data_IF_607113094708
#
_entry.id   IF_607113094708
#
_cell.length_a   1.000
_cell.length_b   1.000
_cell.length_c   1.000
_cell.angle_alpha   90.00
_cell.angle_beta   90.00
_cell.angle_gamma   90.00
#
_symmetry.space_group_name_H-M   'P 1'
#
loop_
_entity.id
_entity.type
_entity.pdbx_description
1 polymer ?
#
# COMPACT_ATOMS: atom_id res chain seq x y z
N UNK A 1 -6.37 -33.62 -72.39
CA UNK A 1 -6.56 -32.69 -71.38
C UNK A 1 -6.35 -33.32 -69.89
N UNK A 2 -5.77 -33.80 -69.33
CA UNK A 2 -6.00 -33.83 -68.00
C UNK A 2 -5.23 -32.96 -66.90
N UNK A 3 -5.76 -32.09 -66.43
CA UNK A 3 -5.30 -31.29 -65.46
C UNK A 3 -4.84 -31.98 -64.04
N UNK A 4 -3.67 -31.81 -63.47
CA UNK A 4 -3.78 -32.54 -61.98
C UNK A 4 -3.33 -31.05 -61.38
N UNK A 5 -4.04 -30.99 -60.44
CA UNK A 5 -3.59 -30.19 -59.38
C UNK A 5 -2.77 -30.72 -57.80
N UNK A 6 -1.82 -30.01 -57.89
CA UNK A 6 -1.12 -30.50 -56.43
C UNK A 6 -1.69 -29.53 -55.52
N UNK A 7 -2.07 -29.77 -54.45
CA UNK A 7 -2.11 -28.84 -52.94
C UNK A 7 -0.92 -29.24 -51.82
N UNK A 8 -0.18 -27.95 -51.91
CA UNK A 8 0.37 -27.53 -51.29
C UNK A 8 0.36 -27.58 -50.02
N UNK A 9 0.82 -28.35 -48.74
CA UNK A 9 0.45 -28.10 -47.47
C UNK A 9 1.32 -27.57 -46.10
N UNK A 10 0.96 -26.21 -46.26
CA UNK A 10 1.87 -25.64 -45.27
C UNK A 10 1.95 -25.97 -43.55
N UNK A 11 2.82 -26.61 -43.28
CA UNK A 11 2.90 -27.04 -41.87
C UNK A 11 3.67 -25.92 -41.11
N UNK A 12 2.36 -24.99 -40.67
CA UNK A 12 3.25 -24.34 -39.16
C UNK A 12 3.27 -24.15 -37.95
N UNK A 13 4.45 -24.69 -37.71
CA UNK A 13 5.00 -25.12 -36.49
C UNK A 13 5.12 -23.97 -35.49
N UNK A 14 4.05 -23.55 -34.58
CA UNK A 14 3.53 -23.03 -33.30
C UNK A 14 5.17 -23.26 -32.42
N UNK A 15 6.12 -22.35 -32.11
CA UNK A 15 7.30 -22.36 -30.96
C UNK A 15 6.25 -22.15 -29.48
N UNK A 16 6.13 -23.19 -28.91
CA UNK A 16 5.41 -22.61 -27.42
C UNK A 16 6.86 -22.44 -26.59
N UNK A 17 6.90 -21.05 -26.11
CA UNK A 17 7.94 -20.58 -25.58
C UNK A 17 7.43 -21.12 -23.89
N UNK A 18 7.61 -21.98 -22.98
CA UNK A 18 7.70 -22.20 -21.79
C UNK A 18 8.59 -20.86 -20.98
N UNK A 19 8.06 -20.01 -20.73
CA UNK A 19 8.79 -19.10 -20.06
C UNK A 19 8.66 -19.50 -18.30
N UNK A 20 10.07 -19.63 -17.77
CA UNK A 20 11.02 -20.17 -16.68
C UNK A 20 10.18 -18.85 -15.54
N UNK A 21 9.37 -19.47 -14.65
CA UNK A 21 9.11 -18.88 -13.18
C UNK A 21 9.93 -19.12 -12.43
N UNK A 22 10.80 -17.78 -12.40
CA UNK A 22 11.87 -17.93 -11.09
C UNK A 22 10.99 -18.03 -9.63
N UNK A 23 11.32 -18.72 -9.18
CA UNK A 23 10.60 -18.77 -7.78
C UNK A 23 11.03 -17.64 -7.04
N UNK A 24 10.48 -17.16 -6.01
CA UNK A 24 10.68 -16.48 -5.35
C UNK A 24 11.77 -16.84 -4.11
N UNK A 25 13.15 -16.49 -3.77
CA UNK A 25 13.77 -17.07 -3.02
C UNK A 25 14.04 -16.32 -1.72
N UNK A 26 13.28 -17.38 -0.62
CA UNK A 26 13.70 -16.10 0.60
C UNK A 26 14.76 -15.14 1.09
N UNK A 27 14.17 -14.14 1.18
CA UNK A 27 15.12 -13.03 1.63
C UNK A 27 15.47 -12.80 3.26
N UNK A 28 15.37 -13.27 3.93
CA UNK A 28 15.75 -13.48 5.56
C UNK A 28 16.77 -12.51 5.80
N UNK A 29 15.94 -11.25 6.44
CA UNK A 29 16.95 -9.47 6.34
C UNK A 29 17.24 -9.50 7.77
N UNK A 30 18.03 -8.67 8.06
CA UNK A 30 18.48 -7.67 9.10
C UNK A 30 18.21 -6.20 8.82
N UNK A 31 17.09 -5.45 9.58
CA UNK A 31 17.24 -4.44 9.75
C UNK A 31 17.48 -3.93 10.89
N UNK A 32 18.22 -2.50 10.43
CA UNK A 32 19.07 -1.60 11.27
C UNK A 32 17.97 -0.29 11.24
N UNK A 33 17.40 0.18 12.51
CA UNK A 33 16.49 1.21 12.45
C UNK A 33 16.81 2.54 13.32
N UNK A 34 16.33 3.93 13.24
CA UNK A 34 16.09 4.66 13.80
C UNK A 34 15.31 5.34 13.27
N UNK A 35 14.20 6.17 14.05
CA UNK A 35 12.87 7.10 13.75
C UNK A 35 13.63 8.19 12.42
N UNK A 36 12.64 8.37 11.85
CA UNK A 36 12.99 8.72 10.27
C UNK A 36 13.79 8.05 9.16
N UNK A 37 13.39 6.25 9.46
CA UNK A 37 14.59 5.40 8.57
C UNK A 37 13.63 5.59 7.16
N UNK A 38 14.50 5.73 6.29
CA UNK A 38 14.31 5.33 4.66
C UNK A 38 15.03 4.08 4.02
N UNK A 39 14.04 3.39 3.01
CA UNK A 39 12.80 3.79 2.95
C UNK A 39 12.20 3.38 3.58
N UNK A 40 10.73 3.79 4.07
CA UNK A 40 9.48 3.49 4.76
C UNK A 40 8.18 2.98 3.87
N UNK A 41 7.68 1.82 3.87
CA UNK A 41 8.58 0.65 5.01
C UNK A 41 9.62 0.25 4.19
N UNK A 42 10.08 -0.41 5.47
CA UNK A 42 11.49 -1.48 4.86
C UNK A 42 10.31 -3.00 4.71
N UNK A 43 10.82 -3.19 3.46
CA UNK A 43 10.52 -5.01 3.06
C UNK A 43 11.47 -6.21 3.16
N UNK A 44 10.99 -6.83 3.98
CA UNK A 44 11.58 -8.31 4.23
C UNK A 44 10.61 -9.09 3.53
N UNK A 45 11.13 -10.19 2.72
CA UNK A 45 10.28 -11.41 2.09
C UNK A 45 10.79 -12.84 2.48
N UNK A 46 10.23 -14.19 2.54
CA UNK A 46 10.16 -15.35 3.34
C UNK A 46 9.35 -15.92 2.71
N UNK A 47 9.68 -17.23 3.45
CA UNK A 47 8.36 -18.38 3.31
C UNK A 47 8.07 -18.85 4.48
N UNK A 48 6.65 -18.71 5.19
CA UNK A 48 6.39 -18.89 6.33
C UNK A 48 6.17 -20.43 6.78
N UNK A 49 5.66 -20.43 7.80
CA UNK A 49 5.99 -22.13 8.22
C UNK A 49 6.95 -23.00 8.69
N UNK A 50 6.97 -23.92 8.98
CA UNK A 50 8.13 -25.04 8.94
C UNK A 50 7.54 -26.33 9.82
N UNK A 51 8.56 -27.00 10.09
CA UNK A 51 8.36 -28.32 11.14
C UNK A 51 8.44 -28.12 12.57
N UNK A 52 8.86 -26.61 12.98
CA UNK A 52 8.95 -26.57 14.25
C UNK A 52 7.75 -25.39 14.94
N UNK A 53 7.26 -26.21 15.70
CA UNK A 53 6.07 -25.52 16.40
C UNK A 53 6.41 -24.48 17.59
N UNK A 54 5.84 -23.22 17.27
CA UNK A 54 5.63 -22.41 18.45
C UNK A 54 4.33 -22.30 19.71
N UNK A 55 4.51 -22.29 20.53
CA UNK A 55 3.15 -22.60 21.24
C UNK A 55 2.16 -21.53 21.33
N UNK A 56 1.09 -21.76 20.68
CA UNK A 56 0.24 -20.65 20.43
C UNK A 56 0.28 -20.11 18.87
N UNK A 57 1.12 -19.96 18.63
CA UNK A 57 1.78 -19.15 17.00
C UNK A 57 1.82 -19.85 16.05
N UNK A 58 1.73 -21.32 15.63
CA UNK A 58 1.72 -21.75 14.51
C UNK A 58 2.91 -22.10 14.13
N UNK A 59 3.56 -23.07 13.11
CA UNK A 59 4.63 -23.36 12.89
C UNK A 59 5.51 -22.61 12.05
N UNK A 60 6.88 -22.30 12.39
CA UNK A 60 7.99 -21.72 12.07
C UNK A 60 9.28 -22.46 11.20
N UNK A 61 9.66 -22.06 10.34
CA UNK A 61 11.32 -22.58 9.78
C UNK A 61 12.02 -23.22 10.34
N UNK A 62 12.47 -22.63 11.62
CA UNK A 62 13.47 -22.92 12.15
C UNK A 62 13.61 -22.19 13.73
N UNK A 63 12.62 -22.83 14.63
CA UNK A 63 12.77 -21.65 15.81
C UNK A 63 14.13 -21.10 16.51
N UNK A 64 15.09 -21.89 16.26
CA UNK A 64 16.37 -21.49 17.06
C UNK A 64 16.76 -20.48 16.02
N UNK A 65 16.32 -20.14 14.58
CA UNK A 65 17.11 -18.87 13.83
C UNK A 65 15.34 -18.14 13.06
N UNK A 66 15.81 -16.70 13.39
CA UNK A 66 14.97 -16.26 12.85
C UNK A 66 14.54 -15.88 11.52
N UNK A 67 13.82 -16.00 10.78
CA UNK A 67 12.90 -15.58 9.84
C UNK A 67 13.84 -13.54 9.31
N UNK A 68 13.80 -13.07 10.46
CA UNK A 68 13.99 -11.74 10.22
C UNK A 68 15.11 -10.99 12.00
N UNK A 69 15.75 -10.34 11.96
CA UNK A 69 16.60 -9.59 12.79
C UNK A 69 15.87 -7.96 12.53
N UNK A 70 15.63 -7.33 13.86
CA UNK A 70 15.15 -5.92 13.26
C UNK A 70 15.97 -5.23 15.03
N UNK A 71 17.01 -4.53 14.39
CA UNK A 71 17.82 -3.58 15.56
C UNK A 71 17.20 -2.50 15.13
N UNK A 72 16.48 -2.23 16.73
CA UNK A 72 16.24 -0.94 16.89
C UNK A 72 17.58 0.40 17.52
N UNK A 73 18.00 1.16 16.92
CA UNK A 73 18.81 2.68 17.78
C UNK A 73 18.35 3.33 18.74
N UNK A 74 17.33 3.72 17.68
CA UNK A 74 16.46 4.67 19.27
C UNK A 74 15.05 4.44 19.17
N UNK A 75 14.93 4.74 20.05
CA UNK A 75 13.17 4.78 20.52
C UNK A 75 12.04 4.73 19.42
N UNK A 76 11.30 4.19 19.21
CA UNK A 76 10.18 4.77 18.70
C UNK A 76 8.73 4.81 19.31
N UNK A 77 7.89 5.71 19.46
CA UNK A 77 7.41 6.18 20.26
C UNK A 77 5.80 5.16 19.40
N UNK A 78 6.05 4.86 18.11
CA UNK A 78 5.08 3.94 17.28
C UNK A 78 5.88 2.97 16.16
N UNK A 79 5.66 1.96 16.08
CA UNK A 79 6.17 0.98 14.38
C UNK A 79 5.42 0.53 14.36
N UNK A 80 5.19 0.38 13.18
CA UNK A 80 3.71 -1.14 13.24
C UNK A 80 5.11 -1.88 12.04
N UNK A 81 4.35 -3.29 12.56
CA UNK A 81 4.95 -4.65 11.84
C UNK A 81 3.65 -4.96 11.23
N UNK A 82 3.77 -5.23 10.11
CA UNK A 82 2.79 -6.15 9.21
C UNK A 82 2.98 -7.44 7.95
N UNK A 83 1.98 -8.21 8.01
CA UNK A 83 2.23 -9.61 7.20
C UNK A 83 1.83 -9.11 6.02
N UNK A 84 2.07 -8.96 4.72
CA UNK A 84 0.85 -9.40 3.43
C UNK A 84 1.18 -11.19 3.16
N UNK A 85 0.61 -12.19 2.66
CA UNK A 85 0.42 -13.14 2.25
C UNK A 85 -1.64 -13.83 1.64
N UNK A 86 -0.45 -14.49 0.80
CA UNK A 86 -1.90 -15.47 -0.12
C UNK A 86 -2.54 -16.29 0.96
N UNK A 87 -1.93 -16.41 1.96
CA UNK A 87 -2.63 -17.28 3.25
C UNK A 87 -2.43 -16.72 3.94
N UNK A 88 -3.47 -17.57 5.54
CA UNK A 88 -3.32 -17.25 6.49
C UNK A 88 -1.35 -17.26 7.71
N UNK A 89 -1.29 -16.37 8.04
CA UNK A 89 0.09 -16.58 8.48
C UNK A 89 0.20 -15.92 10.00
N UNK A 90 1.07 -16.24 10.73
CA UNK A 90 1.33 -15.39 12.44
C UNK A 90 2.42 -14.56 12.09
N UNK A 91 2.58 -13.73 12.86
CA UNK A 91 3.59 -12.82 13.47
C UNK A 91 4.04 -12.91 14.87
N UNK A 92 5.38 -14.11 15.03
CA UNK A 92 5.92 -13.80 15.97
C UNK A 92 7.48 -13.38 16.34
N UNK A 93 7.25 -12.16 17.18
CA UNK A 93 8.16 -11.15 17.63
C UNK A 93 8.73 -11.57 19.32
N UNK A 94 10.33 -11.85 19.43
CA UNK A 94 10.96 -12.05 20.78
C UNK A 94 12.11 -11.22 20.76
N UNK A 95 11.39 -10.30 21.84
CA UNK A 95 12.65 -9.30 22.49
C UNK A 95 13.85 -9.99 22.75
N UNK A 96 14.99 -9.71 22.61
CA UNK A 96 15.92 -10.78 22.58
C UNK A 96 17.17 -10.35 23.92
N UNK A 97 16.62 -9.55 24.24
CA UNK A 97 17.31 -8.92 25.75
C UNK A 97 16.41 -9.22 26.88
N UNK A 98 15.34 -9.52 26.89
CA UNK A 98 13.92 -9.54 27.77
C UNK A 98 13.64 -11.33 27.95
N UNK A 99 13.68 -11.75 26.43
CA UNK A 99 13.03 -13.02 26.05
C UNK A 99 11.77 -13.00 26.14
N UNK A 100 11.05 -11.58 26.43
CA UNK A 100 9.28 -11.42 25.68
C UNK A 100 9.26 -12.10 24.49
N UNK A 101 8.14 -12.79 24.74
CA UNK A 101 7.42 -13.29 23.42
C UNK A 101 6.07 -12.60 22.63
N UNK A 102 5.85 -12.10 21.68
CA UNK A 102 4.13 -11.21 21.58
C UNK A 102 4.57 -12.47 20.23
N UNK A 103 3.24 -12.80 19.86
CA UNK A 103 2.47 -13.71 19.04
C UNK A 103 0.91 -12.96 18.45
N UNK A 104 0.99 -12.80 17.30
CA UNK A 104 -0.10 -12.26 16.41
C UNK A 104 -0.70 -13.23 15.32
N UNK A 105 -1.73 -13.33 15.20
CA UNK A 105 -2.56 -13.97 14.02
C UNK A 105 -3.31 -13.45 13.29
N UNK A 106 -4.62 -12.74 13.60
CA UNK A 106 -5.54 -12.26 12.80
C UNK A 106 -5.37 -10.39 13.49
N UNK A 107 -5.23 -9.83 12.76
CA UNK A 107 -5.32 -8.23 12.80
C UNK A 107 -6.56 -7.34 12.45
N UNK A 108 -6.79 -6.45 12.68
CA UNK A 108 -8.00 -5.55 11.91
C UNK A 108 -9.63 -6.48 11.16
N UNK A 109 -9.85 -7.49 11.61
CA UNK A 109 -10.58 -8.17 10.97
C UNK A 109 -10.46 -8.75 9.44
N UNK A 110 -9.01 -8.97 9.28
CA UNK A 110 -8.39 -9.92 8.36
C UNK A 110 -7.46 -11.38 9.04
N UNK A 111 -7.30 -12.04 7.78
CA UNK A 111 -6.49 -13.39 8.13
C UNK A 111 -4.98 -13.04 8.62
N UNK A 112 -4.59 -12.15 8.77
CA UNK A 112 -3.18 -11.41 8.50
C UNK A 112 -2.90 -10.64 9.96
N UNK A 113 -1.49 -10.76 10.05
CA UNK A 113 -0.70 -10.39 11.60
C UNK A 113 -0.31 -8.83 11.53
N UNK A 114 -1.07 -8.00 12.46
CA UNK A 114 -0.27 -6.43 12.11
C UNK A 114 0.13 -6.28 13.76
N UNK A 115 1.44 -5.54 13.85
CA UNK A 115 2.10 -5.43 15.36
C UNK A 115 2.34 -3.83 15.16
N UNK A 116 1.35 -3.13 16.24
CA UNK A 116 1.66 -1.61 16.08
C UNK A 116 1.47 -1.59 17.88
N UNK A 117 2.59 -0.70 18.06
CA UNK A 117 3.41 -0.26 19.83
C UNK A 117 4.44 1.00 19.55
N UNK A 118 4.59 0.96 20.98
CA UNK A 118 6.07 2.06 20.77
C UNK A 118 7.08 0.60 20.72
N UNK A 119 8.22 1.12 20.55
CA UNK A 119 9.71 0.09 20.63
C UNK A 119 10.75 0.74 21.09
N UNK A 120 10.72 -0.20 22.31
CA UNK A 120 12.51 0.41 23.01
C UNK A 120 13.39 -0.17 21.44
N UNK A 121 14.80 0.94 22.48
CA UNK A 121 15.73 0.52 21.64
C UNK A 121 16.47 -1.43 22.09
N UNK A 122 16.76 -1.75 21.00
CA UNK A 122 16.71 -3.05 20.96
C UNK A 122 17.07 -3.93 20.00
N UNK A 123 17.50 -5.03 19.95
CA UNK A 123 17.28 -6.35 19.10
C UNK A 123 16.04 -7.24 19.26
N UNK A 124 15.52 -7.46 18.33
CA UNK A 124 14.10 -8.30 18.28
C UNK A 124 14.07 -9.41 16.84
N UNK A 125 14.00 -10.35 17.39
CA UNK A 125 14.28 -11.70 16.92
C UNK A 125 12.71 -11.43 16.01
N UNK A 126 12.22 -11.72 14.77
CA UNK A 126 10.94 -12.29 13.95
C UNK A 126 10.55 -13.46 13.22
N UNK A 127 9.24 -13.70 13.32
CA UNK A 127 9.50 -15.41 12.55
C UNK A 127 7.94 -15.20 12.08
N UNK A 128 8.04 -15.55 10.65
CA UNK A 128 6.45 -15.99 10.01
C UNK A 128 5.72 -17.48 10.01
N UNK A 129 5.15 -17.69 10.49
CA UNK A 129 4.24 -18.80 11.12
C UNK A 129 3.35 -18.85 10.40
N UNK A 130 2.84 -20.37 9.93
CA UNK A 130 1.41 -20.80 9.85
C UNK A 130 0.99 -21.65 10.33
N UNK A 131 -0.46 -22.02 10.49
CA UNK A 131 -1.02 -23.20 11.19
C UNK A 131 -1.29 -24.64 10.69
N UNK A 132 -0.58 -24.31 9.21
CA UNK A 132 -1.34 -25.56 8.50
C UNK A 132 -0.18 -26.15 7.56
N UNK A 133 1.18 -25.70 7.57
CA UNK A 133 2.37 -25.83 7.74
C UNK A 133 2.34 -25.74 6.01
N UNK A 134 1.73 -24.71 5.45
CA UNK A 134 1.21 -24.62 4.04
C UNK A 134 2.75 -24.11 2.79
N UNK A 135 3.34 -23.14 3.73
CA UNK A 135 4.69 -22.31 3.69
C UNK A 135 4.05 -21.17 2.04
N UNK A 136 3.71 -20.22 2.75
CA UNK A 136 3.29 -18.72 2.22
C UNK A 136 4.53 -18.06 1.82
N UNK A 137 4.36 -17.44 0.58
CA UNK A 137 5.16 -16.91 0.45
C UNK A 137 4.79 -15.34 1.20
N UNK A 138 5.39 -14.13 1.36
CA UNK A 138 5.19 -13.32 2.29
C UNK A 138 5.98 -12.15 2.14
N UNK A 139 6.01 -11.26 2.35
CA UNK A 139 5.83 -9.67 2.87
C UNK A 139 5.78 -9.46 3.90
N UNK A 140 7.05 -8.81 4.39
CA UNK A 140 6.94 -8.35 5.67
C UNK A 140 7.18 -6.90 5.87
N UNK A 141 6.51 -5.77 6.16
CA UNK A 141 6.46 -4.22 6.45
C UNK A 141 6.77 -3.73 7.55
N UNK A 142 7.82 -2.97 7.65
CA UNK A 142 8.17 -2.59 8.99
C UNK A 142 7.93 -1.09 8.60
N UNK A 143 7.27 -0.32 9.12
CA UNK A 143 6.83 1.42 9.00
C UNK A 143 6.68 2.22 10.36
N UNK A 144 7.01 2.82 10.28
CA UNK A 144 6.89 4.37 11.15
C UNK A 144 5.26 5.24 11.23
N UNK A 145 4.69 4.68 10.39
CA UNK A 145 3.30 5.18 10.52
C UNK A 145 2.17 3.62 9.81
N UNK A 146 0.96 3.65 10.42
CA UNK A 146 0.24 2.60 10.46
C UNK A 146 0.14 1.68 9.03
N UNK A 147 -0.07 0.21 8.93
CA UNK A 147 0.36 -0.64 7.56
C UNK A 147 -0.31 0.40 6.29
N UNK A 148 1.12 0.76 5.80
CA UNK A 148 1.10 1.06 4.29
C UNK A 148 1.15 0.09 3.95
N UNK A 149 0.68 -0.57 3.58
CA UNK A 149 0.29 -2.14 2.87
C UNK A 149 -0.31 -1.07 1.03
N UNK A 150 0.67 -1.11 0.30
CA UNK A 150 0.65 -0.17 -0.65
C UNK A 150 0.32 1.11 -0.53
N UNK A 151 0.89 1.79 -1.67
CA UNK A 151 0.72 3.23 -2.20
C UNK A 151 -0.52 2.63 -3.57
N UNK A 152 -1.97 2.37 -2.58
CA UNK A 152 -3.31 2.13 -2.90
C UNK A 152 -3.70 1.99 -2.14
N UNK A 153 -3.65 2.59 -0.62
CA UNK A 153 -4.65 1.91 -0.11
C UNK A 153 -6.10 1.71 -0.63
N UNK A 154 -6.68 1.04 -0.78
CA UNK A 154 -8.00 0.51 -1.38
C UNK A 154 -8.93 0.95 -0.54
N UNK A 155 -9.10 2.09 0.75
CA UNK A 155 -9.47 2.95 1.41
C UNK A 155 -9.58 4.45 1.04
N UNK A 156 -8.75 4.47 0.16
CA UNK A 156 -8.66 6.29 -0.42
C UNK A 156 -7.34 6.79 0.27
N UNK A 157 -6.68 6.42 1.44
CA UNK A 157 -5.61 7.26 1.93
C UNK A 157 -4.46 6.89 1.27
N UNK A 158 -3.34 7.85 1.11
CA UNK A 158 -2.43 8.31 0.65
C UNK A 158 -0.92 8.87 1.54
N UNK A 159 -0.36 8.46 1.60
CA UNK A 159 1.11 8.93 2.78
C UNK A 159 2.11 8.88 1.66
N UNK A 160 2.95 10.28 1.13
CA UNK A 160 4.01 10.69 0.54
C UNK A 160 5.30 11.78 0.93
N UNK A 161 5.83 11.34 0.31
CA UNK A 161 7.46 11.91 0.40
C UNK A 161 8.11 11.99 -1.34
N UNK A 162 8.87 13.19 -1.23
CA UNK A 162 9.35 13.51 -2.70
C UNK A 162 10.07 12.22 -3.03
N UNK A 163 9.82 12.00 -4.17
CA UNK A 163 10.72 10.52 -4.86
C UNK A 163 9.70 9.47 -4.67
N UNK A 164 8.53 9.36 -3.93
CA UNK A 164 7.67 8.37 -3.92
C UNK A 164 7.90 7.27 -5.51
N UNK A 165 7.56 5.68 -4.99
CA UNK A 165 7.00 5.35 -5.93
C UNK A 165 5.67 4.37 -5.86
N UNK A 166 5.37 3.50 -6.47
CA UNK A 166 5.26 4.11 -7.70
C UNK A 166 4.45 5.72 -8.42
N UNK A 167 5.19 6.18 -9.53
CA UNK A 167 4.45 7.10 -9.75
C UNK A 167 3.97 7.40 -11.47
N UNK A 168 2.30 7.51 -11.55
CA UNK A 168 1.89 8.17 -10.62
C UNK A 168 0.76 6.86 -9.43
N UNK A 169 0.58 7.90 -8.55
CA UNK A 169 -0.89 6.62 -7.33
C UNK A 169 -1.31 7.10 -7.93
N UNK A 170 -2.56 6.14 -8.01
CA UNK A 170 -3.98 6.09 -8.23
C UNK A 170 -5.11 5.72 -7.22
N UNK A 171 -5.88 6.71 -7.11
CA UNK A 171 -6.85 6.24 -6.34
C UNK A 171 -8.39 5.95 -7.23
N UNK A 172 -9.48 5.22 -6.43
CA UNK A 172 -10.51 5.37 -7.36
C UNK A 172 -11.67 5.22 -6.43
N UNK A 173 -12.73 5.89 -7.09
CA UNK A 173 -14.09 5.68 -6.37
C UNK A 173 -15.31 6.28 -7.31
N UNK A 174 -16.36 6.94 -6.66
CA UNK A 174 -18.06 7.44 -7.13
C UNK A 174 -17.72 8.90 -6.37
N UNK A 175 -17.95 9.77 -7.42
CA UNK A 175 -17.89 11.12 -7.09
C UNK A 175 -19.38 11.53 -6.71
N UNK A 176 -19.45 12.48 -6.45
CA UNK A 176 -20.57 13.31 -5.63
C UNK A 176 -21.42 12.49 -3.97
N UNK A 177 -22.79 12.97 -3.84
CA UNK A 177 -22.80 12.91 -2.59
C UNK A 177 -23.94 13.60 -1.74
N UNK A 178 -24.38 13.76 -0.79
CA UNK A 178 -25.38 14.23 0.23
C UNK A 178 -25.17 15.80 0.12
N UNK A 179 -23.42 15.91 0.43
CA UNK A 179 -23.40 17.70 1.12
C UNK A 179 -23.09 18.31 -0.24
N UNK A 180 -23.34 19.84 0.18
CA UNK A 180 -22.96 20.63 -1.33
C UNK A 180 -21.90 21.47 -0.93
N UNK A 181 -21.19 21.73 -1.78
CA UNK A 181 -19.78 22.78 -1.44
C UNK A 181 -20.09 23.82 -2.49
N UNK A 182 -20.04 25.20 -2.17
CA UNK A 182 -20.13 26.13 -3.25
C UNK A 182 -18.92 26.42 -3.93
N UNK A 183 -19.33 26.12 -5.49
CA UNK A 183 -18.28 25.92 -6.56
C UNK A 183 -17.95 24.27 -6.61
N UNK A 184 -17.89 23.32 -5.89
CA UNK A 184 -17.88 21.50 -5.74
C UNK A 184 -18.51 21.36 -5.88
N UNK A 185 -19.93 21.55 -6.24
CA UNK A 185 -21.87 20.87 -6.53
C UNK A 185 -21.42 19.74 -5.13
N UNK A 186 -21.92 18.40 -5.38
CA UNK A 186 -22.24 17.90 -4.37
C UNK A 186 -21.00 16.60 -4.25
N UNK A 187 -20.75 16.61 -2.73
CA UNK A 187 -19.65 15.83 -2.16
C UNK A 187 -20.00 14.48 -1.29
N UNK A 188 -19.17 13.75 -0.89
CA UNK A 188 -19.25 12.81 0.38
C UNK A 188 -19.44 13.77 1.63
N UNK A 189 -20.22 13.24 2.52
CA UNK A 189 -20.41 14.02 3.37
C UNK A 189 -18.86 14.20 4.23
N UNK A 190 -18.64 15.80 4.72
CA UNK A 190 -17.80 16.43 4.80
C UNK A 190 -17.01 15.55 6.18
N UNK A 191 -17.32 14.34 7.17
CA UNK A 191 -16.94 13.64 7.70
C UNK A 191 -16.30 12.40 7.76
N UNK A 192 -16.47 12.49 5.70
CA UNK A 192 -15.99 11.06 5.46
C UNK A 192 -15.33 11.44 3.98
N UNK A 193 -14.19 11.87 4.08
CA UNK A 193 -13.31 12.38 2.75
C UNK A 193 -13.38 10.82 1.77
N UNK A 194 -13.32 11.18 0.66
CA UNK A 194 -13.13 10.31 -0.32
C UNK A 194 -11.87 9.92 -0.19
N UNK A 195 -11.00 10.53 -0.28
CA UNK A 195 -9.59 10.03 -0.07
C UNK A 195 -8.46 11.23 1.10
N UNK A 196 -7.91 10.37 1.75
CA UNK A 196 -6.69 11.34 2.80
C UNK A 196 -5.29 11.20 1.81
N UNK A 197 -4.90 12.54 2.35
CA UNK A 197 -3.50 12.69 1.40
C UNK A 197 -2.68 13.17 2.75
N UNK A 198 -1.58 12.19 2.80
CA UNK A 198 -0.45 12.91 4.31
C UNK A 198 0.78 13.18 3.34
N UNK A 199 1.33 14.29 3.18
CA UNK A 199 2.65 14.68 2.87
C UNK A 199 3.67 15.32 3.99
N UNK A 200 4.53 14.50 3.99
CA UNK A 200 5.42 14.22 5.59
C UNK A 200 6.83 15.22 4.72
N UNK A 201 6.89 15.87 3.83
CA UNK A 201 8.00 16.26 3.44
C UNK A 201 7.26 17.31 2.30
N UNK A 202 7.90 18.61 1.75
CA UNK A 202 7.29 19.66 1.32
C UNK A 202 7.73 19.32 -0.36
N UNK A 203 7.45 19.07 -1.15
CA UNK A 203 6.97 19.07 -2.43
C UNK A 203 7.32 20.67 -3.09
N UNK A 204 7.94 20.69 -4.05
CA UNK A 204 8.24 21.80 -4.70
C UNK A 204 7.30 21.60 -5.92
N UNK A 205 6.87 20.54 -6.66
CA UNK A 205 5.66 20.32 -7.68
C UNK A 205 4.82 18.81 -7.16
N UNK A 206 3.98 18.65 -7.00
CA UNK A 206 3.32 18.00 -7.04
C UNK A 206 1.89 17.96 -8.07
N UNK A 207 0.92 17.30 -8.70
CA UNK A 207 0.26 17.12 -9.33
C UNK A 207 -0.40 16.17 -8.59
N UNK A 208 -2.33 16.67 -8.22
CA UNK A 208 -3.51 15.48 -7.88
C UNK A 208 -4.57 16.02 -9.28
N UNK A 209 -4.88 15.00 -10.00
CA UNK A 209 -5.78 14.92 -11.19
C UNK A 209 -6.24 14.19 -11.22
N UNK A 210 -8.15 13.97 -11.26
CA UNK A 210 -8.81 13.29 -11.29
C UNK A 210 -9.17 13.24 -13.28
N UNK A 211 -9.58 12.01 -13.70
CA UNK A 211 -10.59 11.36 -14.62
C UNK A 211 -11.80 10.35 -14.51
N UNK A 212 -12.63 11.32 -14.86
CA UNK A 212 -13.95 10.36 -14.75
C UNK A 212 -14.70 10.55 -16.13
N UNK A 213 -15.46 9.62 -16.74
CA UNK A 213 -16.28 9.66 -17.75
C UNK A 213 -17.55 10.89 -17.61
N UNK A 214 -17.70 11.21 -16.50
CA UNK A 214 -18.76 12.37 -16.28
C UNK A 214 -18.07 13.41 -15.55
N UNK A 215 -18.50 14.62 -15.43
CA UNK A 215 -18.33 16.14 -15.26
C UNK A 215 -18.32 15.93 -13.27
N UNK A 216 -17.15 15.75 -13.17
CA UNK A 216 -16.72 16.26 -11.56
C UNK A 216 -15.76 17.10 -11.15
N UNK A 217 -15.81 17.38 -10.36
CA UNK A 217 -15.17 18.00 -9.42
C UNK A 217 -13.86 17.67 -8.19
N UNK A 218 -12.67 18.50 -7.84
CA UNK A 218 -11.89 18.18 -7.28
C UNK A 218 -11.95 19.13 -5.89
N UNK A 219 -12.59 19.18 -4.79
CA UNK A 219 -12.68 19.80 -3.63
C UNK A 219 -11.29 19.00 -2.50
N UNK A 220 -10.54 20.01 -1.92
CA UNK A 220 -9.47 19.33 -0.83
C UNK A 220 -9.64 20.64 0.07
N UNK A 221 -9.07 20.05 1.34
CA UNK A 221 -8.91 21.10 2.17
C UNK A 221 -7.45 20.30 2.96
N UNK A 222 -6.77 21.72 3.03
CA UNK A 222 -5.51 21.16 4.31
C UNK A 222 -6.26 21.05 5.58
N UNK A 223 -6.34 20.34 6.33
CA UNK A 223 -6.89 20.08 7.47
C UNK A 223 -6.12 20.75 8.87
N UNK A 224 -5.14 21.12 8.63
CA UNK A 224 -4.19 21.63 9.46
C UNK A 224 -3.79 22.98 9.70
N UNK A 225 -3.92 23.71 8.51
CA UNK A 225 -4.58 25.09 7.97
C UNK A 225 -5.53 25.53 7.78
N UNK A 226 -7.03 24.58 7.85
CA UNK A 226 -8.23 24.60 7.16
C UNK A 226 -8.25 25.41 5.60
N UNK A 227 -7.42 25.89 4.79
CA UNK A 227 -7.27 26.09 3.79
C UNK A 227 -7.90 25.03 2.92
N UNK A 228 -9.19 25.79 2.34
CA UNK A 228 -9.93 24.61 1.07
C UNK A 228 -9.55 25.23 -0.47
N UNK A 229 -9.76 24.18 -1.29
CA UNK A 229 -9.81 24.17 -2.65
C UNK A 229 -10.43 23.92 -3.79
N UNK A 230 -11.17 24.46 -4.41
CA UNK A 230 -12.10 23.57 -5.27
C UNK A 230 -11.99 23.73 -6.93
N UNK A 231 -11.45 22.61 -7.21
CA UNK A 231 -11.28 22.61 -8.68
C UNK A 231 -12.23 21.76 -9.45
N UNK A 232 -12.73 22.43 -11.06
CA UNK A 232 -13.78 21.86 -11.47
C UNK A 232 -13.26 21.55 -13.22
N UNK A 233 -13.34 22.85 -13.91
CA UNK A 233 -12.11 22.57 -14.91
C UNK A 233 -10.95 23.46 -14.72
N UNK A 234 -9.87 22.45 -15.18
CA UNK A 234 -8.66 22.58 -15.51
C UNK A 234 -8.08 22.65 -17.32
N UNK A 235 -7.30 23.72 -17.87
CA UNK A 235 -6.28 24.12 -18.68
C UNK A 235 -7.45 23.33 -19.95
N UNK A 236 -8.84 23.67 -19.69
CA UNK A 236 -10.02 23.76 -21.13
C UNK A 236 -10.29 22.00 -21.29
N UNK A 237 -9.80 21.20 -20.00
CA UNK A 237 -10.58 20.39 -20.35
C UNK A 237 -11.67 19.70 -19.21
N UNK A 238 -12.61 19.30 -19.57
CA UNK A 238 -13.44 18.80 -18.05
C UNK A 238 -13.37 18.05 -17.16
N UNK A 239 -11.97 18.18 -16.71
CA UNK A 239 -11.33 17.57 -15.73
C UNK A 239 -10.45 18.29 -14.80
N UNK A 240 -10.62 18.00 -13.28
CA UNK A 240 -10.28 19.15 -12.10
C UNK A 240 -8.45 18.43 -11.96
N UNK A 241 -7.81 19.72 -11.78
CA UNK A 241 -6.70 18.92 -11.50
C UNK A 241 -5.52 20.45 -10.70
N UNK A 242 -5.31 20.15 -9.63
CA UNK A 242 -4.41 21.49 -8.66
C UNK A 242 -2.76 20.38 -8.18
N UNK A 243 -2.10 21.51 -9.12
CA UNK A 243 -0.55 20.90 -9.38
C UNK A 243 -0.08 22.58 -9.27
N UNK A 244 1.60 22.41 -8.37
CA UNK A 244 2.38 23.40 -7.50
C UNK A 244 2.74 22.72 -6.45
N UNK A 245 3.29 23.57 -5.49
CA UNK A 245 4.16 23.41 -4.42
C UNK A 245 3.07 23.25 -3.38
N UNK A 246 3.23 22.13 -2.82
CA UNK A 246 2.60 21.42 -1.53
C UNK A 246 3.34 21.31 -0.04
N UNK A 247 2.67 22.03 0.87
CA UNK A 247 3.05 22.33 1.83
C UNK A 247 3.10 20.57 2.62
N UNK A 248 4.05 20.50 4.14
CA UNK A 248 4.13 19.49 4.44
C UNK A 248 2.41 19.57 5.10
N UNK A 249 1.41 18.75 5.55
CA UNK A 249 0.38 17.89 5.84
C UNK A 249 -0.63 17.20 6.10
N UNK A 250 -1.76 17.34 6.50
CA UNK A 250 -3.00 16.22 5.67
C UNK A 250 -4.25 16.71 5.37
N UNK A 251 -4.39 16.25 3.89
CA UNK A 251 -5.18 17.03 3.33
C UNK A 251 -6.43 15.68 3.20
N UNK A 252 -7.50 16.57 3.08
CA UNK A 252 -8.76 15.57 2.57
C UNK A 252 -9.58 16.02 1.71
N UNK A 253 -9.70 15.39 0.81
CA UNK A 253 -9.85 14.96 -1.07
C UNK A 253 -11.02 14.11 -1.24
N UNK A 254 -12.05 14.85 -1.60
CA UNK A 254 -13.99 14.98 -2.06
C UNK A 254 -13.65 15.13 -3.35
N UNK A 255 -14.45 14.28 -4.40
CA UNK A 255 -14.59 14.16 -5.69
C UNK A 255 -16.28 14.83 -6.13
N UNK A 256 -16.57 15.59 -6.49
CA UNK A 256 -17.79 15.73 -6.26
C UNK A 256 -18.06 15.84 -7.79
N UNK A 257 -19.52 16.04 -7.77
CA UNK A 257 -20.29 16.37 -9.16
C UNK A 257 -21.37 17.46 -8.93
N UNK A 258 -21.76 17.48 -10.07
CA UNK A 258 -22.84 18.88 -10.31
C UNK A 258 -24.37 18.55 -10.46
N UNK A 259 -24.74 17.31 -10.46
CA UNK A 259 -25.95 16.51 -10.37
C UNK A 259 -26.27 15.44 -9.87
N UNK A 260 -25.52 15.23 -8.95
CA UNK A 260 -25.48 14.25 -7.98
C UNK A 260 -25.66 12.88 -8.25
N UNK A 261 -25.13 12.27 -10.00
CA UNK A 261 -25.17 10.93 -10.68
C UNK A 261 -24.39 9.86 -10.17
N UNK A 262 -23.53 10.60 -9.41
CA UNK A 262 -22.20 9.18 -9.07
C UNK A 262 -21.07 8.83 -10.45
N UNK A 263 -19.93 9.41 -10.40
CA UNK A 263 -19.79 9.34 -11.47
C UNK A 263 -17.94 8.18 -11.23
N UNK A 264 -18.15 7.08 -11.72
CA UNK A 264 -16.94 6.16 -11.00
C UNK A 264 -15.58 7.30 -11.43
N UNK A 265 -14.59 7.22 -10.88
CA UNK A 265 -13.21 8.07 -11.33
C UNK A 265 -11.97 7.36 -10.89
N UNK A 266 -10.79 8.14 -11.51
CA UNK A 266 -9.65 7.32 -11.11
C UNK A 266 -8.81 9.18 -10.92
N UNK A 267 -7.99 9.27 -9.71
CA UNK A 267 -7.30 10.10 -8.82
C UNK A 267 -6.19 9.69 -9.15
N UNK A 268 -5.36 10.69 -9.47
CA UNK A 268 -3.81 10.17 -9.76
C UNK A 268 -3.11 11.40 -9.24
N UNK A 269 -1.59 11.34 -8.81
CA UNK A 269 -1.36 11.73 -7.47
C UNK A 269 0.15 11.11 -8.20
N UNK A 270 0.91 12.66 -8.82
CA UNK A 270 2.13 12.65 -9.58
C UNK A 270 3.16 13.65 -9.14
N UNK A 271 4.30 13.28 -8.78
CA UNK A 271 5.28 14.22 -9.05
C UNK A 271 5.80 14.94 -10.27
N UNK A 272 5.73 14.52 -11.18
CA UNK A 272 6.11 14.73 -12.51
C UNK A 272 4.99 15.77 -13.69
#
# INVERSE_FOLDING_TARGET
MNTVKIATTVLTTGCLSLGLVTAAHAQYETFEISPGFTPDPLVGTGISGGPDEFDGCGFVADAENPDHVLYIDDYFEYLNLSVEAPGDVTLLIEDVETGETICIDDSNGTLLPEFESSWPVGTYFIWIGDFEQAGYPYELYISEFGASTDVSLDDGTFAIVPGFTPDPLVGTGISGGPDEVEGCGFIAPYEYPDHVLYIDEYFDYLRVSVESPGDVTLFMENVDTGETVCVDDSNGTLLPEFAGEWPVGTYFIWIGDFDGAGYPYELYISEF
#
